data_IF_034469172352
#
_entry.id   IF_034469172352
#
_cell.length_a   1.000
_cell.length_b   1.000
_cell.length_c   1.000
_cell.angle_alpha   90.00
_cell.angle_beta   90.00
_cell.angle_gamma   90.00
#
_symmetry.space_group_name_H-M   'P 1'
#
loop_
_entity.id
_entity.type
_entity.pdbx_description
1 polymer ?
#
# COMPACT_ATOMS: atom_id res chain seq x y z
N UNK A 1 -33.50 15.48 -4.56
CA UNK A 1 -32.38 15.31 -3.66
C UNK A 1 -32.38 16.23 -2.74
N UNK A 2 -32.03 16.01 -1.66
CA UNK A 2 -32.30 17.27 -0.37
C UNK A 2 -31.25 17.50 0.13
N UNK A 3 -30.70 19.00 0.16
CA UNK A 3 -28.89 18.88 0.39
C UNK A 3 -28.95 19.17 1.99
N UNK A 4 -28.58 18.13 2.89
CA UNK A 4 -28.26 18.37 3.95
C UNK A 4 -27.25 18.94 4.40
N UNK A 5 -27.31 20.38 4.77
CA UNK A 5 -26.11 21.37 5.48
C UNK A 5 -25.83 21.08 6.90
N UNK A 6 -24.63 20.91 6.96
CA UNK A 6 -24.23 20.29 8.23
C UNK A 6 -23.74 21.78 9.11
N UNK A 7 -24.62 22.23 10.12
CA UNK A 7 -24.59 23.59 10.88
C UNK A 7 -23.17 23.97 11.49
N UNK A 8 -22.48 22.99 11.93
CA UNK A 8 -20.51 23.49 12.31
C UNK A 8 -19.81 23.45 11.15
N UNK A 9 -20.34 23.34 9.75
CA UNK A 9 -19.08 23.68 9.01
C UNK A 9 -19.95 23.66 7.76
N UNK A 10 -19.55 25.16 7.35
CA UNK A 10 -20.32 26.02 5.94
C UNK A 10 -20.15 24.76 4.72
N UNK A 11 -19.81 23.78 4.62
CA UNK A 11 -18.84 22.82 3.53
C UNK A 11 -19.97 21.63 3.23
N UNK A 12 -20.56 21.77 2.17
CA UNK A 12 -21.40 20.39 1.83
C UNK A 12 -20.64 19.12 2.25
N UNK A 13 -21.67 17.92 2.99
CA UNK A 13 -21.33 16.89 3.17
C UNK A 13 -21.86 16.10 2.17
N UNK A 14 -21.07 15.14 1.38
CA UNK A 14 -21.48 14.14 0.62
C UNK A 14 -22.60 12.53 1.35
N UNK A 15 -22.92 13.19 2.27
CA UNK A 15 -23.63 11.90 2.98
C UNK A 15 -22.65 11.30 3.82
N UNK A 16 -23.41 10.40 4.65
CA UNK A 16 -22.58 9.73 5.58
C UNK A 16 -21.40 8.12 4.88
N UNK A 17 -20.74 7.52 5.84
CA UNK A 17 -20.03 6.47 4.90
C UNK A 17 -19.50 5.81 5.63
N UNK A 18 -19.14 4.43 5.77
CA UNK A 18 -18.25 3.70 6.68
C UNK A 18 -16.49 4.24 6.22
N UNK A 19 -15.94 3.69 7.20
CA UNK A 19 -13.92 4.24 6.21
C UNK A 19 -13.76 2.73 6.48
N UNK A 20 -13.23 2.52 5.18
CA UNK A 20 -12.56 1.36 4.76
C UNK A 20 -11.38 0.41 5.69
N UNK A 21 -10.72 1.53 6.76
CA UNK A 21 -9.60 1.36 7.64
C UNK A 21 -10.43 1.01 9.09
N UNK A 22 -11.42 1.29 9.57
CA UNK A 22 -11.57 1.41 10.81
C UNK A 22 -13.16 1.29 10.86
N UNK A 23 -14.01 1.17 9.99
CA UNK A 23 -15.57 0.53 9.88
C UNK A 23 -16.37 1.89 10.71
N UNK A 24 -15.74 2.80 11.30
CA UNK A 24 -15.95 3.98 11.99
C UNK A 24 -16.93 4.55 10.77
N UNK A 25 -18.07 4.88 10.77
CA UNK A 25 -19.39 6.09 10.21
C UNK A 25 -18.67 7.30 10.68
N UNK A 26 -18.17 8.02 9.05
CA UNK A 26 -17.86 9.27 8.89
C UNK A 26 -18.93 10.12 8.02
N UNK A 27 -18.79 11.66 7.90
CA UNK A 27 -19.33 12.52 6.72
C UNK A 27 -18.51 12.73 6.01
N UNK A 28 -18.86 12.41 4.84
CA UNK A 28 -17.96 12.88 3.63
C UNK A 28 -18.09 14.05 3.21
N UNK A 29 -16.40 14.51 3.47
CA UNK A 29 -15.97 15.62 2.68
C UNK A 29 -15.71 16.13 1.29
N UNK A 30 -15.74 14.87 0.60
CA UNK A 30 -15.58 14.81 -0.64
C UNK A 30 -16.07 13.78 -1.29
N UNK A 31 -16.72 13.73 -2.72
CA UNK A 31 -17.54 12.69 -3.06
C UNK A 31 -16.66 11.39 -3.20
N UNK A 32 -15.26 11.21 -3.33
CA UNK A 32 -14.64 10.72 -3.51
C UNK A 32 -13.62 10.05 -1.82
N UNK A 33 -13.97 10.39 -0.88
CA UNK A 33 -13.71 10.41 0.40
C UNK A 33 -14.21 9.10 0.98
N UNK A 34 -13.49 8.12 0.93
CA UNK A 34 -13.18 6.41 1.50
C UNK A 34 -13.02 6.17 2.91
N UNK A 35 -12.26 7.33 3.27
CA UNK A 35 -11.78 6.95 4.80
C UNK A 35 -11.96 7.88 5.79
N UNK A 36 -12.29 7.55 6.41
CA UNK A 36 -12.42 9.11 8.19
C UNK A 36 -10.81 10.09 8.19
N UNK A 37 -11.15 10.96 8.47
CA UNK A 37 -9.88 12.33 9.04
C UNK A 37 -9.28 11.92 9.82
N UNK A 38 -9.17 10.70 10.71
CA UNK A 38 -8.10 9.85 11.14
C UNK A 38 -6.99 9.81 10.70
N UNK A 39 -5.78 10.49 11.12
CA UNK A 39 -4.81 10.01 10.68
C UNK A 39 -3.67 8.50 10.22
N UNK A 40 -3.92 7.95 11.23
CA UNK A 40 -3.62 6.60 11.20
C UNK A 40 -5.13 6.13 10.19
N UNK A 41 -5.76 6.19 9.89
CA UNK A 41 -6.38 5.81 8.81
C UNK A 41 -6.53 6.13 7.34
N UNK A 42 -6.07 7.31 7.33
CA UNK A 42 -5.38 8.34 5.92
C UNK A 42 -3.80 7.43 5.76
N UNK A 43 -2.73 7.69 6.98
CA UNK A 43 -1.59 6.52 6.44
C UNK A 43 -2.01 5.46 5.77
N UNK A 44 -3.00 4.39 6.97
CA UNK A 44 -2.79 3.19 6.54
C UNK A 44 -3.56 2.95 4.63
N UNK A 45 -4.37 3.48 3.84
CA UNK A 45 -4.85 4.22 3.15
C UNK A 45 -3.69 3.81 2.27
N UNK A 46 -2.91 5.27 2.36
CA UNK A 46 -1.86 5.14 1.36
C UNK A 46 -0.70 4.34 1.37
N UNK A 47 -0.09 3.59 2.69
CA UNK A 47 0.51 2.45 2.59
C UNK A 47 -0.08 1.39 1.92
N UNK A 48 -1.62 0.99 1.26
CA UNK A 48 -2.07 0.26 0.56
C UNK A 48 -2.04 0.59 -0.76
N UNK A 49 -2.35 1.71 -0.93
CA UNK A 49 -1.88 2.40 -2.20
C UNK A 49 -1.03 1.91 -2.34
N UNK A 50 0.60 2.46 -2.27
CA UNK A 50 1.82 2.06 -2.22
C UNK A 50 2.08 1.03 -2.77
N UNK A 51 1.76 -0.08 -1.46
CA UNK A 51 1.64 -1.82 -1.77
C UNK A 51 0.95 -2.17 -3.40
N UNK A 52 0.34 -1.56 -3.50
CA UNK A 52 -0.62 -1.55 -5.04
C UNK A 52 0.03 -1.41 -5.73
N UNK A 53 0.40 -0.30 -6.04
CA UNK A 53 1.12 1.02 -7.36
C UNK A 53 2.33 -0.23 -7.04
N UNK A 54 3.22 -0.73 -6.23
CA UNK A 54 4.48 -1.05 -6.23
C UNK A 54 4.45 -2.95 -6.84
N UNK A 55 3.41 -3.33 -6.30
CA UNK A 55 2.91 -4.95 -6.81
C UNK A 55 2.44 -4.87 -8.73
N UNK A 56 1.87 -3.60 -8.70
CA UNK A 56 1.37 -3.55 -10.13
C UNK A 56 1.86 -2.87 -11.12
N UNK A 57 3.41 -2.18 -10.63
CA UNK A 57 4.77 -2.02 -11.50
C UNK A 57 5.42 -3.10 -12.09
N UNK A 58 5.12 -3.99 -11.20
CA UNK A 58 5.67 -5.30 -12.11
C UNK A 58 5.23 -6.24 -11.87
N UNK A 59 4.02 -6.06 -12.19
CA UNK A 59 2.33 -7.46 -12.77
C UNK A 59 3.06 -7.86 -13.75
N UNK A 60 3.14 -9.32 -13.35
CA UNK A 60 3.62 -10.12 -14.76
C UNK A 60 4.85 -10.64 -15.01
N UNK A 61 5.85 -9.51 -14.13
CA UNK A 61 7.48 -9.49 -14.46
C UNK A 61 7.65 -10.49 -13.45
N UNK A 62 9.06 -11.74 -13.91
CA UNK A 62 9.26 -12.53 -12.84
C UNK A 62 10.50 -12.43 -13.31
N UNK A 63 11.37 -12.75 -12.06
CA UNK A 63 12.93 -12.96 -11.51
C UNK A 63 13.07 -14.57 -11.60
N UNK A 64 14.13 -15.11 -11.79
CA UNK A 64 14.91 -16.10 -11.59
C UNK A 64 15.67 -15.74 -10.22
N UNK A 65 15.54 -16.58 -8.80
CA UNK A 65 16.52 -15.88 -7.91
C UNK A 65 17.84 -16.39 -8.12
N UNK A 66 18.42 -15.70 -7.68
CA UNK A 66 20.46 -15.77 -8.04
C UNK A 66 20.36 -16.85 -7.00
N UNK A 67 20.13 -17.23 -5.69
CA UNK A 67 20.29 -17.96 -4.41
C UNK A 67 19.51 -19.43 -4.72
N UNK A 68 18.13 -19.21 -4.73
CA UNK A 68 17.68 -20.88 -4.75
C UNK A 68 17.07 -21.34 -6.28
N UNK A 69 17.19 -20.17 -7.69
CA UNK A 69 16.79 -20.70 -8.83
C UNK A 69 15.62 -21.18 -9.06
N UNK A 70 14.77 -20.37 -8.37
CA UNK A 70 13.26 -20.35 -8.59
C UNK A 70 12.74 -19.31 -9.05
N UNK A 71 11.94 -19.31 -10.20
CA UNK A 71 10.88 -17.90 -10.64
C UNK A 71 9.93 -17.65 -9.65
N UNK A 72 10.30 -16.02 -9.70
CA UNK A 72 9.31 -15.43 -8.74
C UNK A 72 8.95 -14.08 -9.49
N UNK A 73 7.90 -13.68 -8.63
CA UNK A 73 7.18 -12.08 -9.41
C UNK A 73 8.36 -11.35 -8.52
N UNK A 74 8.81 -10.39 -9.30
CA UNK A 74 9.80 -9.03 -9.32
C UNK A 74 8.52 -8.29 -8.61
N UNK A 75 8.98 -7.43 -7.16
CA UNK A 75 8.65 -6.53 -6.54
C UNK A 75 9.33 -5.12 -6.47
N UNK A 76 10.30 -5.73 -6.87
CA UNK A 76 11.49 -4.36 -6.51
C UNK A 76 12.03 -4.29 -7.81
N UNK A 77 12.93 -2.71 -8.40
CA UNK A 77 13.72 -3.00 -9.66
C UNK A 77 14.73 -3.01 -9.92
N UNK A 78 15.58 -3.74 -8.57
CA UNK A 78 17.22 -4.11 -8.60
C UNK A 78 17.14 -5.88 -8.33
N UNK A 79 15.78 -6.15 -7.99
CA UNK A 79 15.67 -7.28 -7.61
C UNK A 79 16.53 -8.63 -7.72
N UNK A 80 17.47 -9.26 -7.09
CA UNK A 80 18.52 -10.44 -7.51
C UNK A 80 17.52 -12.15 -7.24
N UNK A 81 17.12 -11.60 -5.93
CA UNK A 81 16.65 -13.13 -5.00
C UNK A 81 15.06 -12.06 -4.86
N UNK A 82 14.74 -14.41 -4.29
CA UNK A 82 13.01 -14.32 -4.01
C UNK A 82 13.05 -14.00 -2.95
N UNK A 83 11.94 -13.59 -1.86
CA UNK A 83 11.65 -12.91 -0.92
C UNK A 83 11.61 -14.04 0.36
N UNK A 84 11.80 -15.30 0.03
CA UNK A 84 11.94 -15.72 1.17
C UNK A 84 13.27 -15.80 2.08
N UNK A 85 13.06 -16.20 3.45
CA UNK A 85 14.23 -15.69 4.43
C UNK A 85 15.40 -16.37 4.28
N UNK A 86 15.19 -17.51 3.71
CA UNK A 86 16.69 -18.05 3.60
C UNK A 86 17.26 -17.43 1.86
N UNK A 87 16.56 -16.80 1.29
CA UNK A 87 17.12 -16.11 0.30
C UNK A 87 17.94 -14.74 0.42
N UNK A 88 17.03 -14.10 1.10
CA UNK A 88 17.30 -12.69 1.17
C UNK A 88 18.65 -12.84 2.65
N UNK A 89 18.62 -13.92 3.71
CA UNK A 89 19.77 -13.57 4.39
C UNK A 89 21.48 -13.83 3.77
N UNK A 90 21.21 -14.98 3.21
CA UNK A 90 22.24 -15.47 2.05
C UNK A 90 22.62 -14.56 1.44
N UNK A 91 22.01 -13.48 0.65
CA UNK A 91 21.95 -12.31 -0.25
C UNK A 91 23.28 -11.26 0.71
N UNK A 92 22.10 -11.03 1.85
CA UNK A 92 23.31 -9.88 2.60
C UNK A 92 24.31 -10.32 3.07
N UNK A 93 24.53 -11.51 3.47
CA UNK A 93 25.91 -12.19 3.84
C UNK A 93 26.95 -12.10 2.47
N UNK A 94 26.47 -12.54 1.47
CA UNK A 94 27.20 -12.58 -0.05
C UNK A 94 27.70 -11.00 -0.37
N UNK A 95 26.81 -9.78 0.16
CA UNK A 95 27.27 -8.61 -0.11
C UNK A 95 27.90 -8.16 0.71
N UNK A 96 28.27 -8.41 1.93
CA UNK A 96 28.75 -8.24 3.12
C UNK A 96 30.35 -9.07 3.34
N UNK A 97 30.22 -10.02 2.30
CA UNK A 97 32.03 -10.37 1.26
C UNK A 97 32.47 -9.52 0.60
N UNK A 98 31.49 -8.95 -0.05
CA UNK A 98 32.18 -8.71 -1.49
C UNK A 98 32.86 -6.74 -1.14
N UNK A 99 32.45 -6.35 0.05
CA UNK A 99 32.93 -5.10 0.68
C UNK A 99 34.15 -4.53 1.42
N UNK A 100 35.25 -6.17 1.22
CA UNK A 100 36.47 -6.25 1.92
C UNK A 100 37.27 -6.65 0.74
#
# INVERSE_FOLDING_TARGET
MTRETCPTCSTRTYGQADCVVCDKSFWRRRPDQITCAKKVCKMARQLQVSKHKLAARFLGQTIVCAICKTKTPKTRVNQKTCLKPACVLKHSFSLAKRSR
#
